data_IF_839976962467
#
_entry.id   IF_839976962467
#
_cell.length_a   1.000
_cell.length_b   1.000
_cell.length_c   1.000
_cell.angle_alpha   90.00
_cell.angle_beta   90.00
_cell.angle_gamma   90.00
#
_symmetry.space_group_name_H-M   'P 1'
#
loop_
_entity.id
_entity.type
_entity.pdbx_description
1 polymer ?
#
# COMPACT_ATOMS: atom_id res chain seq x y z
N UNK A 1 -14.77 -5.60 -6.42
CA UNK A 1 -15.59 -4.91 -6.88
C UNK A 1 -15.87 -4.83 -8.37
N UNK A 2 -16.63 -5.02 -8.88
CA UNK A 2 -16.94 -4.82 -10.51
C UNK A 2 -17.58 -4.08 -10.93
N UNK A 3 -17.44 -2.28 -11.60
CA UNK A 3 -18.06 -1.28 -11.62
C UNK A 3 -18.06 -0.94 -13.25
N UNK A 4 -19.01 -0.92 -13.93
CA UNK A 4 -18.98 -0.35 -15.48
C UNK A 4 -18.60 1.21 -15.60
N UNK A 5 -17.81 1.78 -16.18
CA UNK A 5 -17.68 3.45 -16.68
C UNK A 5 -17.57 3.28 -18.31
N UNK A 6 -18.52 4.40 -18.42
CA UNK A 6 -18.35 4.86 -19.91
C UNK A 6 -17.30 6.12 -19.75
N UNK A 7 -15.87 5.81 -20.55
CA UNK A 7 -15.20 6.35 -21.55
C UNK A 7 -15.05 6.51 -23.03
N UNK A 8 -14.53 7.66 -23.09
CA UNK A 8 -14.31 8.07 -24.76
C UNK A 8 -14.17 6.89 -26.02
N UNK A 9 -14.55 6.95 -26.62
CA UNK A 9 -13.95 5.59 -27.80
C UNK A 9 -12.64 5.59 -28.43
N UNK A 10 -11.77 6.78 -28.52
CA UNK A 10 -10.42 6.88 -28.55
C UNK A 10 -9.54 6.37 -27.24
N UNK A 11 -9.83 6.76 -26.24
CA UNK A 11 -8.95 6.47 -25.09
C UNK A 11 -9.39 5.07 -24.88
N UNK A 12 -10.51 4.51 -25.11
CA UNK A 12 -10.69 2.69 -25.12
C UNK A 12 -9.78 2.25 -26.10
N UNK A 13 -9.50 2.67 -27.07
CA UNK A 13 -8.86 1.91 -28.07
C UNK A 13 -6.87 2.30 -27.63
N UNK A 14 -6.71 3.42 -27.23
CA UNK A 14 -5.36 3.70 -27.03
C UNK A 14 -5.00 2.93 -25.53
N UNK A 15 -6.17 2.58 -24.88
CA UNK A 15 -5.53 1.41 -23.37
C UNK A 15 -5.62 -0.22 -24.24
N UNK A 16 -6.54 -0.16 -24.92
CA UNK A 16 -6.40 -1.41 -25.91
C UNK A 16 -5.03 -1.98 -26.19
N UNK A 17 -4.48 -0.82 -26.96
CA UNK A 17 -3.38 -1.31 -27.99
C UNK A 17 -2.46 -0.89 -26.83
N UNK A 18 -2.26 -0.28 -25.68
CA UNK A 18 -1.25 -0.62 -24.53
C UNK A 18 -1.36 -1.94 -23.82
N UNK A 19 -2.65 -2.28 -23.22
CA UNK A 19 -2.61 -3.86 -22.70
C UNK A 19 -1.68 -4.50 -23.54
N UNK A 20 -1.94 -4.34 -24.90
CA UNK A 20 -1.08 -5.91 -26.27
C UNK A 20 -0.41 -5.46 -26.05
N UNK A 21 0.51 -4.35 -25.90
CA UNK A 21 2.40 -4.25 -25.93
C UNK A 21 2.77 -4.32 -24.70
N UNK A 22 1.57 -4.60 -23.54
CA UNK A 22 2.49 -4.58 -22.14
C UNK A 22 1.80 -6.47 -21.81
N UNK A 23 1.22 -6.89 -22.72
CA UNK A 23 0.69 -8.21 -22.57
C UNK A 23 -0.20 -8.51 -21.03
N UNK A 24 -0.70 -7.52 -20.97
CA UNK A 24 -1.91 -7.05 -19.31
C UNK A 24 -3.27 -7.11 -20.16
N UNK A 25 -3.83 -7.83 -19.49
CA UNK A 25 -5.75 -7.02 -19.47
C UNK A 25 -6.02 -5.95 -19.42
N UNK A 26 -6.98 -5.51 -20.64
CA UNK A 26 -7.44 -3.95 -20.43
C UNK A 26 -7.90 -3.72 -18.76
N UNK A 27 -8.12 -4.70 -18.21
CA UNK A 27 -8.83 -4.45 -16.95
C UNK A 27 -7.68 -4.00 -16.09
N UNK A 28 -6.64 -4.61 -16.41
CA UNK A 28 -5.02 -4.57 -15.69
C UNK A 28 -4.62 -2.86 -15.35
N UNK A 29 -4.94 -2.68 -16.74
CA UNK A 29 -4.22 -1.24 -16.97
C UNK A 29 -4.90 -0.25 -16.92
N UNK A 30 -6.46 -0.52 -16.70
CA UNK A 30 -7.51 0.68 -16.01
C UNK A 30 -7.07 0.45 -14.85
N UNK A 31 -6.98 -0.46 -13.79
CA UNK A 31 -6.64 -0.55 -12.43
C UNK A 31 -5.22 -0.13 -12.02
N UNK A 32 -4.34 -0.14 -12.45
CA UNK A 32 -3.09 0.19 -12.57
C UNK A 32 -3.06 1.73 -12.61
N UNK A 33 -3.50 2.45 -13.61
CA UNK A 33 -3.95 3.77 -13.88
C UNK A 33 -4.68 4.70 -12.96
N UNK A 34 -5.73 3.78 -12.51
CA UNK A 34 -6.63 4.25 -11.46
C UNK A 34 -6.07 4.57 -10.09
N UNK A 35 -5.07 3.18 -9.61
CA UNK A 35 -4.64 3.41 -8.83
C UNK A 35 -3.37 4.84 -9.17
N UNK A 36 -2.79 4.52 -9.83
CA UNK A 36 -1.62 6.06 -9.75
C UNK A 36 -2.14 7.01 -10.09
N UNK A 37 -3.60 7.31 -10.30
CA UNK A 37 -4.20 8.39 -10.58
C UNK A 37 -4.48 9.08 -9.11
N UNK A 38 -5.02 8.23 -8.23
CA UNK A 38 -5.34 8.67 -6.88
C UNK A 38 -4.57 8.85 -5.99
N UNK A 39 -3.01 8.04 -5.97
CA UNK A 39 -1.76 7.55 -4.87
C UNK A 39 -1.57 9.31 -5.14
N UNK A 40 -0.90 9.85 -6.77
CA UNK A 40 -1.29 10.99 -7.21
C UNK A 40 -1.41 12.24 -6.70
N UNK A 41 -2.68 12.10 -5.93
CA UNK A 41 -3.67 13.16 -5.28
C UNK A 41 -3.75 12.71 -3.84
N UNK A 42 -3.06 11.92 -3.34
CA UNK A 42 -3.32 11.94 -2.22
C UNK A 42 -2.37 12.09 -1.01
N UNK A 43 -2.69 14.01 -0.30
CA UNK A 43 -1.30 14.41 -0.12
C UNK A 43 -1.20 13.91 1.21
N UNK A 44 -1.54 13.13 1.82
CA UNK A 44 -1.03 12.23 3.22
C UNK A 44 -0.89 10.62 2.91
N UNK A 45 -0.68 10.44 1.94
CA UNK A 45 -0.44 9.12 1.25
C UNK A 45 1.08 8.90 1.94
N UNK A 46 2.13 9.59 1.79
CA UNK A 46 3.05 9.41 2.44
C UNK A 46 3.50 9.64 4.36
N UNK A 47 2.28 10.68 4.43
CA UNK A 47 2.50 10.31 5.95
C UNK A 47 2.13 9.22 7.13
N UNK A 48 0.59 8.48 5.64
CA UNK A 48 0.79 8.02 6.42
C UNK A 48 1.32 6.67 6.53
N UNK A 49 1.74 6.26 5.06
CA UNK A 49 3.23 5.02 4.92
C UNK A 49 3.74 4.96 5.53
N UNK A 50 4.56 6.50 6.24
CA UNK A 50 5.38 6.56 7.54
C UNK A 50 5.03 6.40 8.93
N UNK A 51 3.94 6.58 9.15
CA UNK A 51 3.03 6.21 10.01
C UNK A 51 3.07 4.85 10.28
N UNK A 52 2.74 4.09 9.48
CA UNK A 52 2.78 2.31 9.43
C UNK A 52 3.82 1.92 9.91
N UNK A 53 5.26 2.37 9.24
CA UNK A 53 6.17 2.06 8.78
C UNK A 53 6.63 2.39 10.78
N UNK A 54 6.32 3.25 10.97
CA UNK A 54 6.63 3.81 13.09
C UNK A 54 5.81 3.17 13.71
N UNK A 55 4.78 2.88 13.51
CA UNK A 55 3.90 1.93 14.46
C UNK A 55 4.53 0.16 13.73
N UNK A 56 4.99 0.03 13.54
CA UNK A 56 6.05 -1.71 13.09
C UNK A 56 6.84 -1.19 13.82
N UNK A 57 7.89 -0.69 14.22
CA UNK A 57 8.97 -0.86 14.60
C UNK A 57 8.86 0.02 16.25
N UNK A 58 7.41 0.58 16.34
CA UNK A 58 7.43 0.96 17.82
C UNK A 58 7.05 -0.51 18.35
N UNK A 59 6.59 -1.27 18.50
CA UNK A 59 5.32 -2.28 18.71
C UNK A 59 6.97 -3.60 18.20
N UNK A 60 7.64 -3.22 17.88
CA UNK A 60 8.80 -4.20 17.83
C UNK A 60 9.61 -3.75 19.17
N UNK A 61 10.06 -2.74 19.25
CA UNK A 61 10.48 -1.64 20.26
C UNK A 61 10.22 -2.45 21.75
N UNK A 62 8.71 -2.31 22.21
CA UNK A 62 7.64 -2.60 22.78
C UNK A 62 8.40 -3.95 23.24
N UNK A 63 8.08 -4.37 22.24
CA UNK A 63 8.31 -5.96 22.64
C UNK A 63 9.57 -6.60 23.23
N UNK A 64 10.79 -5.92 22.76
CA UNK A 64 12.07 -5.94 23.47
C UNK A 64 11.80 -5.48 24.46
N UNK A 65 11.16 -4.50 24.85
CA UNK A 65 11.67 -3.61 26.70
C UNK A 65 10.48 -4.01 27.13
N UNK A 66 9.70 -5.22 26.85
CA UNK A 66 8.67 -6.12 27.94
C UNK A 66 9.46 -7.35 28.01
N UNK A 67 10.54 -8.05 27.14
CA UNK A 67 11.46 -9.23 27.71
C UNK A 67 12.22 -9.01 28.16
N UNK A 68 13.25 -7.69 27.61
CA UNK A 68 14.51 -7.21 28.67
C UNK A 68 13.37 -7.31 30.20
N UNK A 69 12.81 -6.57 30.57
CA UNK A 69 11.78 -6.00 32.29
C UNK A 69 11.91 -7.78 32.37
N UNK A 70 11.36 -8.44 31.49
CA UNK A 70 10.80 -9.91 32.40
C UNK A 70 11.89 -10.39 32.48
N UNK A 71 13.38 -10.64 31.77
CA UNK A 71 14.37 -11.16 32.21
C UNK A 71 14.84 -10.62 33.54
N UNK A 72 15.11 -9.10 33.59
CA UNK A 72 15.51 -8.65 34.54
C UNK A 72 15.18 -9.12 35.79
N UNK A 73 13.65 -8.81 36.00
CA UNK A 73 12.84 -9.25 37.27
C UNK A 73 12.78 -10.83 37.38
N UNK A 74 13.07 -11.65 36.74
CA UNK A 74 12.86 -12.96 37.12
C UNK A 74 14.30 -13.10 37.64
N UNK A 75 15.41 -12.43 37.16
CA UNK A 75 16.61 -12.86 38.17
C UNK A 75 16.88 -11.99 39.05
N UNK A 76 15.98 -11.13 39.10
CA UNK A 76 16.34 -10.23 40.59
C UNK A 76 15.03 -10.85 41.58
N UNK A 77 16.37 -11.76 42.31
CA UNK A 77 15.71 -12.46 44.32
C UNK A 77 15.45 -11.00 45.03
N UNK A 78 14.09 -10.88 44.62
CA UNK A 78 12.91 -10.02 45.80
C UNK A 78 13.15 -10.84 46.97
#
# INVERSE_FOLDING_TARGET
MKTAVSIPDDLFHQADALADRLGKSRSEVYREALADYVARRDPGAVTRALNEVADELAAEHERFGAEAARRTLSDSEW
#
